data_IF_812108256472
#
_entry.id   IF_812108256472
#
_cell.length_a   1.000
_cell.length_b   1.000
_cell.length_c   1.000
_cell.angle_alpha   90.00
_cell.angle_beta   90.00
_cell.angle_gamma   90.00
#
_symmetry.space_group_name_H-M   'P 1'
#
loop_
_entity.id
_entity.type
_entity.pdbx_description
1 polymer ?
#
# COMPACT_ATOMS: atom_id res chain seq x y z
N UNK A 1 -5.96 -9.17 -21.17
CA UNK A 1 -6.72 -8.04 -20.23
C UNK A 1 -6.66 -8.32 -18.60
N UNK A 2 -6.11 -7.45 -17.84
CA UNK A 2 -5.44 -7.77 -16.49
C UNK A 2 -7.34 -7.77 -15.81
N UNK A 3 -7.37 -8.30 -14.94
CA UNK A 3 -8.56 -8.19 -14.06
C UNK A 3 -8.81 -6.90 -13.37
N UNK A 4 -10.18 -7.16 -13.29
CA UNK A 4 -10.16 -5.50 -12.31
C UNK A 4 -9.81 -5.82 -11.23
N UNK A 5 -9.87 -7.21 -10.25
CA UNK A 5 -8.83 -7.17 -9.26
C UNK A 5 -7.33 -6.98 -9.35
N UNK A 6 -6.30 -7.76 -10.33
CA UNK A 6 -5.45 -7.15 -10.43
C UNK A 6 -4.90 -5.69 -10.95
N UNK A 7 -5.65 -4.92 -11.32
CA UNK A 7 -5.86 -3.69 -11.50
C UNK A 7 -5.78 -2.69 -10.37
N UNK A 8 -6.68 -3.34 -9.47
CA UNK A 8 -6.86 -2.41 -8.49
C UNK A 8 -6.19 -2.72 -7.87
N UNK A 9 -5.43 -4.28 -7.58
CA UNK A 9 -3.85 -4.15 -6.08
C UNK A 9 -2.67 -3.77 -6.64
N UNK A 10 -2.93 -3.22 -8.75
CA UNK A 10 -1.66 -2.83 -9.03
C UNK A 10 -1.65 -0.86 -8.22
N UNK A 11 -3.10 -0.55 -7.97
CA UNK A 11 -3.29 0.81 -7.82
C UNK A 11 -3.21 0.92 -6.72
N UNK A 12 -3.50 -0.10 -5.54
CA UNK A 12 -3.09 -0.14 -3.88
C UNK A 12 -1.60 0.10 -3.93
N UNK A 13 -0.45 -0.71 -3.99
CA UNK A 13 0.92 -0.83 -4.42
C UNK A 13 1.72 0.61 -4.51
N UNK A 14 0.69 0.95 -5.79
CA UNK A 14 1.07 2.54 -6.31
C UNK A 14 0.46 3.55 -5.15
N UNK A 15 -0.55 4.13 -4.63
CA UNK A 15 -0.77 4.59 -3.21
C UNK A 15 0.16 3.89 -2.32
N UNK A 16 0.45 3.00 -2.26
CA UNK A 16 1.59 2.99 -0.71
C UNK A 16 2.52 3.29 -1.20
N UNK A 17 3.04 3.75 -2.28
CA UNK A 17 4.43 4.16 -2.52
C UNK A 17 4.21 5.45 -2.26
N UNK A 18 2.84 6.23 -3.43
CA UNK A 18 2.99 7.67 -2.85
C UNK A 18 2.79 8.24 -1.56
N UNK A 19 1.99 7.55 -0.61
CA UNK A 19 1.80 7.73 1.02
C UNK A 19 3.33 7.78 1.69
N UNK A 20 3.96 6.86 1.58
CA UNK A 20 5.08 6.68 1.76
C UNK A 20 5.98 8.09 1.22
N UNK A 21 6.27 8.35 0.28
CA UNK A 21 6.77 9.65 -0.57
C UNK A 21 6.23 10.78 0.45
N UNK A 22 5.17 10.91 0.51
CA UNK A 22 4.31 12.10 1.43
C UNK A 22 4.87 11.96 2.61
N UNK A 23 4.88 10.90 3.40
CA UNK A 23 5.35 10.73 5.20
C UNK A 23 6.48 11.52 4.83
N UNK A 24 7.76 11.04 4.20
CA UNK A 24 8.54 11.67 4.16
C UNK A 24 8.90 12.81 3.97
N UNK A 25 8.17 13.94 3.57
CA UNK A 25 7.74 15.53 3.37
C UNK A 25 7.14 15.89 4.44
N UNK A 26 6.98 16.03 5.23
CA UNK A 26 6.32 15.91 6.52
C UNK A 26 7.15 17.07 7.50
N UNK A 27 6.59 17.97 7.87
CA UNK A 27 7.96 18.77 8.50
C UNK A 27 8.09 17.90 10.11
N UNK A 28 9.30 18.18 10.64
CA UNK A 28 9.03 17.17 12.24
C UNK A 28 8.61 16.02 12.21
N UNK A 29 8.18 15.08 11.01
CA UNK A 29 7.94 14.24 11.19
C UNK A 29 5.97 14.00 11.66
N UNK A 30 5.67 14.77 12.00
CA UNK A 30 4.82 14.84 12.74
C UNK A 30 2.99 14.17 11.61
N UNK A 31 2.85 13.00 12.00
CA UNK A 31 2.03 12.34 11.45
C UNK A 31 2.46 11.18 10.37
N UNK A 32 4.07 11.10 10.63
CA UNK A 32 4.53 10.74 9.31
C UNK A 32 4.21 8.93 9.99
N UNK A 33 4.86 8.59 11.03
CA UNK A 33 4.68 7.26 11.66
C UNK A 33 2.80 6.85 11.32
N UNK A 34 1.98 7.32 10.96
CA UNK A 34 0.32 6.93 10.59
C UNK A 34 0.51 6.43 9.61
N UNK A 35 1.11 7.78 8.58
CA UNK A 35 1.04 7.64 7.32
C UNK A 35 1.69 5.88 6.66
N UNK A 36 3.35 5.79 7.32
CA UNK A 36 3.81 4.93 6.76
C UNK A 36 3.04 3.47 7.42
N UNK A 37 2.51 3.56 8.52
CA UNK A 37 2.04 2.43 8.59
C UNK A 37 0.68 2.38 7.63
N UNK A 38 -0.10 3.17 7.26
CA UNK A 38 -1.05 3.25 6.38
C UNK A 38 -0.74 2.66 5.05
N UNK A 39 0.86 3.04 4.65
CA UNK A 39 1.00 2.50 3.54
C UNK A 39 1.45 0.88 3.51
N UNK A 40 1.88 0.88 4.72
CA UNK A 40 2.09 -0.51 5.22
C UNK A 40 0.86 -1.71 5.08
N UNK A 41 -0.11 -1.04 5.50
CA UNK A 41 -1.30 -1.90 5.43
C UNK A 41 -1.93 -2.13 4.44
N UNK A 42 -1.92 -1.02 3.17
CA UNK A 42 -2.31 -1.14 1.68
C UNK A 42 -1.45 -2.04 1.11
N UNK A 43 0.06 -1.73 1.48
CA UNK A 43 0.93 -2.91 0.91
C UNK A 43 0.39 -4.62 0.93
N UNK A 44 0.61 -4.59 2.25
CA UNK A 44 0.04 -5.79 3.03
C UNK A 44 -1.87 -6.48 2.32
N UNK A 45 -2.64 -5.73 1.86
CA UNK A 45 -4.20 -5.69 1.57
C UNK A 45 -3.88 -5.85 -0.09
N UNK A 46 -2.67 -5.34 -0.79
CA UNK A 46 -2.43 -5.83 -1.77
C UNK A 46 -2.18 -6.54 -2.39
N UNK A 47 -1.09 -7.55 -1.22
CA UNK A 47 -0.18 -9.11 -1.56
C UNK A 47 -1.14 -9.86 -0.70
N UNK A 48 -2.04 -10.04 0.38
CA UNK A 48 -3.12 -11.27 0.95
C UNK A 48 -3.62 -12.56 -0.08
N UNK A 49 -3.51 -11.84 -1.43
CA UNK A 49 -4.15 -12.91 -2.14
C UNK A 49 -3.16 -13.95 -2.49
N UNK A 50 -1.70 -13.84 -2.52
CA UNK A 50 -0.56 -14.78 -3.27
C UNK A 50 -1.20 -15.86 -1.98
N UNK A 51 -1.94 -16.23 -0.58
CA UNK A 51 -1.49 -17.29 0.03
C UNK A 51 -2.54 -17.82 0.12
N UNK A 52 -3.57 -17.57 -0.40
CA UNK A 52 -5.17 -18.59 -0.16
C UNK A 52 -5.17 -19.14 -1.62
N UNK A 53 -4.13 -19.89 -2.16
CA UNK A 53 -4.45 -21.44 -3.59
C UNK A 53 -2.42 -22.30 -2.60
N UNK A 54 -2.97 -23.16 -1.68
CA UNK A 54 -2.17 -23.82 -1.24
C UNK A 54 -2.56 -24.06 0.19
N UNK A 55 -3.81 -24.96 0.37
CA UNK A 55 -3.88 -25.48 1.45
C UNK A 55 -5.12 -26.51 1.04
#
# INVERSE_FOLDING_TARGET
>A
MPTIETRLRQQLRNYAVELRQVAYTLPNGVGEHDLLRLSDQMRATADQVVVSRGA
#
